data_IF_786269187420
#
_entry.id   IF_786269187420
#
_cell.length_a   1.000
_cell.length_b   1.000
_cell.length_c   1.000
_cell.angle_alpha   90.00
_cell.angle_beta   90.00
_cell.angle_gamma   90.00
#
_symmetry.space_group_name_H-M   'P 1'
#
loop_
_entity.id
_entity.type
_entity.pdbx_description
1 polymer ?
#
# COMPACT_ATOMS: atom_id res chain seq x y z
N UNK A 1 -5.84 -17.04 3.24
CA UNK A 1 -4.19 -17.17 4.32
C UNK A 1 -2.91 -15.91 3.12
N UNK A 2 -2.99 -15.24 4.56
CA UNK A 2 -1.50 -14.36 3.96
C UNK A 2 -0.27 -15.61 4.14
N UNK A 3 0.87 -14.91 3.28
CA UNK A 3 1.84 -15.74 3.33
C UNK A 3 2.86 -15.50 4.68
N UNK A 4 3.45 -16.13 4.56
CA UNK A 4 4.02 -16.26 6.39
C UNK A 4 4.93 -14.42 6.55
N UNK A 5 4.71 -13.97 7.91
CA UNK A 5 5.51 -12.64 8.10
C UNK A 5 7.39 -12.58 7.69
N UNK A 6 7.48 -13.63 7.30
CA UNK A 6 9.46 -13.40 7.20
C UNK A 6 9.03 -13.16 5.38
N UNK A 7 8.22 -14.07 4.71
CA UNK A 7 7.62 -13.56 3.03
C UNK A 7 7.66 -12.31 2.98
N UNK A 8 6.93 -11.65 3.70
CA UNK A 8 5.93 -10.50 3.68
C UNK A 8 7.10 -9.37 4.24
N UNK A 9 8.01 -10.08 5.11
CA UNK A 9 8.97 -8.85 5.08
C UNK A 9 10.09 -8.46 4.40
N UNK A 10 10.34 -9.94 3.49
CA UNK A 10 11.23 -10.24 2.48
C UNK A 10 10.73 -9.23 0.99
N UNK A 11 9.78 -9.82 0.61
CA UNK A 11 8.57 -8.37 -0.39
C UNK A 11 9.22 -7.66 -0.23
N UNK A 12 8.90 -6.80 0.83
CA UNK A 12 9.43 -5.51 1.62
C UNK A 12 10.05 -5.04 1.61
N UNK A 13 11.29 -5.56 1.84
CA UNK A 13 12.75 -5.19 1.52
C UNK A 13 13.05 -4.84 -0.05
N UNK A 14 12.56 -5.64 -0.94
CA UNK A 14 13.31 -5.93 -1.88
C UNK A 14 12.62 -4.58 -2.81
N UNK A 15 11.74 -3.78 -2.11
CA UNK A 15 11.43 -2.56 -2.53
C UNK A 15 12.00 -1.28 -1.15
N UNK A 16 12.98 -1.73 -0.16
CA UNK A 16 12.90 -0.52 0.58
C UNK A 16 12.03 -0.58 2.16
N UNK A 17 11.32 -1.19 2.52
CA UNK A 17 10.20 -0.79 3.13
C UNK A 17 10.80 -1.71 4.36
N UNK A 18 10.97 -1.24 5.29
CA UNK A 18 11.37 -1.72 6.75
C UNK A 18 10.40 -1.78 7.88
N UNK A 19 10.85 -2.11 8.93
CA UNK A 19 9.88 -2.00 10.28
C UNK A 19 9.13 -0.93 9.98
N UNK A 20 9.41 -0.16 10.92
CA UNK A 20 9.96 1.39 11.10
C UNK A 20 9.06 2.48 10.01
N UNK A 21 9.24 1.93 8.57
CA UNK A 21 9.19 2.89 7.52
C UNK A 21 7.59 2.95 7.62
N UNK A 22 7.12 4.43 7.61
CA UNK A 22 5.34 4.94 7.29
C UNK A 22 5.00 4.41 5.78
N UNK A 23 4.26 3.67 6.13
CA UNK A 23 3.42 3.05 4.70
C UNK A 23 1.94 3.50 4.46
N UNK A 24 1.97 3.65 3.24
CA UNK A 24 0.35 4.10 3.22
C UNK A 24 0.14 3.56 1.85
N UNK A 25 -0.96 2.47 2.36
CA UNK A 25 -1.83 1.50 1.54
C UNK A 25 -2.35 2.08 0.79
N UNK A 26 -2.93 2.26 -0.21
CA UNK A 26 -4.41 2.78 -1.33
C UNK A 26 -4.45 1.69 -2.81
N UNK A 27 -5.55 1.48 -3.07
CA UNK A 27 -5.97 1.03 -4.62
C UNK A 27 -6.66 1.66 -5.14
N UNK A 28 -8.07 1.24 -5.52
CA UNK A 28 -9.11 1.83 -6.27
C UNK A 28 -10.09 2.37 -5.25
N UNK A 29 -10.67 1.73 -4.60
CA UNK A 29 -11.93 1.80 -3.43
C UNK A 29 -11.36 1.06 -2.06
N UNK A 30 -10.07 1.36 -1.72
CA UNK A 30 -9.70 0.61 -0.52
C UNK A 30 -9.86 -0.81 -0.25
N UNK A 31 -10.49 -1.52 -1.04
CA UNK A 31 -10.76 -3.26 -0.27
C UNK A 31 -9.67 -4.16 -0.58
N UNK A 32 -9.02 -3.71 -1.35
CA UNK A 32 -7.45 -4.50 -2.07
C UNK A 32 -6.62 -4.07 -0.67
N UNK A 33 -6.41 -2.79 -0.71
CA UNK A 33 -5.45 -2.04 0.54
C UNK A 33 -5.67 -3.02 1.50
N UNK A 34 -6.87 -3.31 2.36
CA UNK A 34 -7.88 -3.13 3.53
C UNK A 34 -6.79 -4.78 3.36
N UNK A 35 -6.94 -5.59 2.73
CA UNK A 35 -6.34 -7.25 2.78
C UNK A 35 -4.60 -6.92 2.84
N UNK A 36 -3.75 -5.71 2.20
CA UNK A 36 -2.58 -5.58 2.21
C UNK A 36 -2.52 -5.21 3.85
N UNK A 37 -3.13 -3.74 4.49
CA UNK A 37 -3.53 -3.31 5.39
C UNK A 37 -2.97 -4.18 6.77
N UNK A 38 -4.18 -5.13 6.78
CA UNK A 38 -4.07 -5.86 7.83
C UNK A 38 -2.49 -7.36 7.64
N UNK A 39 -2.11 -7.32 6.41
CA UNK A 39 -0.90 -8.11 6.18
C UNK A 39 0.36 -7.99 6.88
N UNK A 40 0.17 -6.04 6.64
CA UNK A 40 1.95 -5.94 6.87
C UNK A 40 1.94 -5.44 8.58
N UNK A 41 0.28 -5.20 9.05
CA UNK A 41 0.57 -4.82 10.55
C UNK A 41 0.65 -6.44 10.98
N UNK A 42 0.45 -7.40 10.99
CA UNK A 42 0.48 -8.77 10.83
C UNK A 42 2.41 -9.71 10.88
N UNK A 43 2.50 -8.86 9.58
CA UNK A 43 3.96 -8.94 9.54
C UNK A 43 5.29 -8.16 10.06
N UNK A 44 4.52 -7.38 10.96
CA UNK A 44 5.10 -6.45 12.18
C UNK A 44 5.96 -4.83 11.71
N UNK A 45 4.91 -4.59 10.73
CA UNK A 45 5.27 -3.19 10.25
C UNK A 45 4.25 -2.10 11.21
N UNK A 46 5.17 -1.42 11.89
CA UNK A 46 4.58 -0.59 12.65
C UNK A 46 3.69 0.75 12.39
N UNK A 47 4.12 1.29 10.84
CA UNK A 47 3.28 2.16 10.73
C UNK A 47 2.92 2.48 9.56
N UNK A 48 1.62 1.31 9.63
CA UNK A 48 1.04 1.23 8.47
C UNK A 48 -0.36 2.34 8.21
N UNK A 49 -0.86 2.84 7.36
CA UNK A 49 -2.08 3.58 6.92
C UNK A 49 -2.59 3.78 5.61
N UNK A 50 -4.05 3.57 6.05
CA UNK A 50 -4.93 3.19 4.80
C UNK A 50 -5.63 4.53 4.11
N UNK A 51 -5.20 4.69 3.08
CA UNK A 51 -5.68 5.65 1.64
C UNK A 51 -7.29 4.93 1.43
N UNK A 52 -8.03 5.06 2.49
CA UNK A 52 -9.61 4.70 1.84
C UNK A 52 -10.15 5.40 0.94
N UNK A 53 -10.27 6.62 0.39
CA UNK A 53 -10.43 7.10 -0.72
C UNK A 53 -10.12 6.61 -2.37
N UNK A 54 -8.73 6.23 -1.85
CA UNK A 54 -8.04 5.27 -3.26
C UNK A 54 -7.73 6.29 -4.47
N UNK A 55 -7.47 5.54 -5.40
CA UNK A 55 -7.62 6.27 -6.46
C UNK A 55 -8.98 7.16 -6.83
N UNK A 56 -10.37 6.36 -6.78
CA UNK A 56 -11.28 7.04 -7.21
C UNK A 56 -11.95 8.22 -6.30
N UNK A 57 -11.57 8.53 -5.37
CA UNK A 57 -11.13 9.76 -4.57
C UNK A 57 -10.30 10.89 -5.81
N UNK A 58 -8.63 10.30 -5.53
CA UNK A 58 -7.74 11.32 -6.20
C UNK A 58 -8.22 11.33 -7.62
N UNK A 59 -9.03 10.70 -8.29
CA UNK A 59 -9.30 10.91 -9.33
C UNK A 59 -10.15 11.23 -10.16
N UNK A 60 -11.10 12.18 -9.04
CA UNK A 60 -12.06 13.11 -9.13
C UNK A 60 -11.68 14.34 -8.77
N UNK A 61 -10.36 14.86 -8.82
CA UNK A 61 -9.92 16.47 -8.77
C UNK A 61 -8.98 16.01 -9.82
N UNK A 62 -9.27 16.92 -10.71
CA UNK A 62 -8.65 17.34 -12.31
C UNK A 62 -7.83 18.10 -12.08
N UNK A 63 -7.46 18.60 -11.06
CA UNK A 63 -6.14 19.84 -10.46
C UNK A 63 -5.11 18.69 -9.88
N UNK A 64 -5.50 17.64 -9.74
CA UNK A 64 -4.16 16.72 -9.02
C UNK A 64 -3.51 15.76 -10.02
N UNK A 65 -1.88 15.54 -9.74
CA UNK A 65 -1.48 15.34 -11.00
C UNK A 65 -1.54 13.71 -10.89
N UNK A 66 -1.60 13.23 -12.18
CA UNK A 66 -2.03 11.81 -12.69
C UNK A 66 -1.17 11.62 -13.95
N UNK A 67 -0.81 10.40 -13.94
CA UNK A 67 0.59 9.74 -14.67
C UNK A 67 -0.33 9.00 -15.73
N UNK A 68 -0.42 9.30 -17.08
CA UNK A 68 -0.95 8.10 -18.44
C UNK A 68 -0.17 7.55 -19.44
N UNK A 69 -0.47 6.28 -19.79
CA UNK A 69 0.30 5.37 -20.39
C UNK A 69 1.13 4.58 -19.78
N UNK A 70 2.54 4.11 -20.37
CA UNK A 70 3.15 2.84 -19.83
C UNK A 70 4.52 3.64 -18.75
N UNK A 71 4.65 2.88 -17.94
CA UNK A 71 6.05 3.11 -16.98
C UNK A 71 7.28 3.16 -17.80
N UNK A 72 8.09 4.12 -17.62
CA UNK A 72 9.12 4.09 -18.55
C UNK A 72 10.40 3.39 -17.14
#
# INVERSE_FOLDING_TARGET
MFKSPAEILADCATVGIRQETPVIVFCFKGARASTTFVALEEAGIKNVRLYLGSWNEWSRDPSLPIEEGLPY
#
